data_IF_171928416358
#
_entry.id   IF_171928416358
#
_cell.length_a   1.000
_cell.length_b   1.000
_cell.length_c   1.000
_cell.angle_alpha   90.00
_cell.angle_beta   90.00
_cell.angle_gamma   90.00
#
_symmetry.space_group_name_H-M   'P 1'
#
loop_
_entity.id
_entity.type
_entity.pdbx_description
1 polymer ?
#
# COMPACT_ATOMS: atom_id res chain seq x y z
N UNK A 1 40.59 41.31 -52.55
CA UNK A 1 39.44 41.00 -52.54
C UNK A 1 39.23 41.44 -51.10
N UNK A 2 38.39 42.51 -51.66
CA UNK A 2 36.68 42.86 -52.14
C UNK A 2 35.99 42.68 -51.29
N UNK A 3 35.09 42.95 -50.60
CA UNK A 3 35.00 44.78 -50.54
C UNK A 3 33.54 45.25 -49.17
N UNK A 4 33.77 46.69 -48.86
CA UNK A 4 32.83 47.50 -48.51
C UNK A 4 31.56 47.13 -47.68
N UNK A 5 31.26 48.38 -47.03
CA UNK A 5 30.33 48.43 -45.93
C UNK A 5 28.86 48.79 -46.47
N UNK A 6 27.71 49.48 -46.19
CA UNK A 6 27.78 50.32 -45.02
C UNK A 6 27.10 51.23 -43.86
N UNK A 7 27.09 51.93 -43.16
CA UNK A 7 26.28 53.41 -42.73
C UNK A 7 25.27 52.92 -41.54
N UNK A 8 24.19 53.57 -40.71
CA UNK A 8 24.55 55.46 -40.44
C UNK A 8 24.32 54.90 -38.64
N UNK A 9 25.39 55.38 -38.07
CA UNK A 9 24.77 57.36 -37.54
C UNK A 9 23.28 57.42 -36.72
N UNK A 10 23.35 57.83 -35.33
CA UNK A 10 22.55 58.17 -34.66
C UNK A 10 23.19 58.65 -33.35
N UNK A 11 23.36 60.08 -33.21
CA UNK A 11 24.22 60.24 -31.98
C UNK A 11 23.10 61.14 -31.02
N UNK A 12 23.44 61.19 -29.82
CA UNK A 12 22.76 62.26 -29.22
C UNK A 12 22.57 62.28 -27.60
N UNK A 13 22.55 62.75 -26.83
CA UNK A 13 23.72 64.30 -26.35
C UNK A 13 23.55 63.83 -25.32
N UNK A 14 25.10 65.01 -24.90
CA UNK A 14 25.77 65.51 -23.75
C UNK A 14 25.19 65.22 -22.20
N UNK A 15 26.43 64.82 -21.68
CA UNK A 15 26.80 65.04 -20.16
C UNK A 15 27.94 66.15 -20.23
N UNK A 16 27.42 67.85 -19.48
CA UNK A 16 28.97 68.16 -18.67
C UNK A 16 28.06 69.61 -18.55
N UNK A 17 28.00 70.07 -17.23
CA UNK A 17 28.98 69.77 -16.18
C UNK A 17 28.76 70.60 -14.44
N UNK A 18 29.11 70.13 -13.48
CA UNK A 18 29.97 70.92 -12.15
C UNK A 18 28.79 72.00 -11.37
N UNK A 19 28.58 72.08 -10.73
CA UNK A 19 29.46 71.68 -9.16
C UNK A 19 28.93 72.06 -8.11
N UNK A 20 29.07 71.66 -6.57
CA UNK A 20 28.55 72.52 -5.34
C UNK A 20 27.30 71.88 -4.13
N UNK A 21 27.31 71.03 -4.05
CA UNK A 21 27.36 70.67 -2.31
C UNK A 21 26.43 71.88 -1.44
N UNK A 22 25.19 71.58 -0.84
CA UNK A 22 24.78 71.89 0.31
C UNK A 22 23.85 71.09 0.93
N UNK A 23 24.00 70.50 2.60
CA UNK A 23 23.71 69.47 3.22
C UNK A 23 21.89 70.02 3.49
N UNK A 24 21.04 68.72 3.31
CA UNK A 24 20.18 68.64 4.30
C UNK A 24 19.40 67.24 4.01
N UNK A 25 19.68 66.26 5.36
CA UNK A 25 18.75 65.35 5.62
C UNK A 25 17.15 65.31 5.48
N UNK A 26 16.37 64.11 4.60
CA UNK A 26 15.33 63.56 5.41
C UNK A 26 15.17 62.31 4.34
N UNK A 27 15.06 61.08 5.63
CA UNK A 27 14.80 59.77 5.15
C UNK A 27 13.65 59.48 4.23
N UNK A 28 13.34 58.21 3.63
CA UNK A 28 12.17 57.15 3.35
C UNK A 28 13.06 55.66 3.11
N UNK A 29 12.49 55.57 4.54
CA UNK A 29 12.60 54.01 4.19
C UNK A 29 12.02 53.25 3.19
N UNK A 30 12.66 52.73 2.20
CA UNK A 30 11.45 51.59 1.51
C UNK A 30 11.51 50.28 2.44
N UNK A 31 10.52 50.08 3.08
CA UNK A 31 10.05 48.77 3.62
C UNK A 31 9.61 48.18 2.29
N UNK A 32 10.29 47.29 2.10
CA UNK A 32 10.66 45.80 1.40
C UNK A 32 9.61 45.05 2.68
N UNK A 33 8.75 44.98 2.67
CA UNK A 33 7.58 44.09 2.83
C UNK A 33 7.73 42.86 2.46
N UNK A 34 8.77 41.78 2.75
CA UNK A 34 8.72 40.29 2.44
C UNK A 34 6.99 39.92 2.97
N UNK A 35 5.73 39.96 1.92
CA UNK A 35 4.65 39.63 2.03
C UNK A 35 4.90 37.80 1.84
N UNK A 36 5.97 37.41 2.53
CA UNK A 36 5.86 35.89 2.81
C UNK A 36 4.46 35.77 3.89
N UNK A 37 3.23 35.43 3.23
CA UNK A 37 2.26 34.69 4.25
C UNK A 37 2.16 33.08 3.87
N UNK A 38 3.31 32.61 3.70
CA UNK A 38 2.84 31.47 3.71
C UNK A 38 3.11 30.78 5.26
N UNK A 39 1.72 30.65 5.70
CA UNK A 39 2.15 30.69 7.58
C UNK A 39 2.64 29.64 7.60
N UNK A 40 3.38 29.68 8.46
CA UNK A 40 4.50 27.98 8.67
C UNK A 40 3.14 27.35 9.52
N UNK A 41 3.27 26.08 9.09
CA UNK A 41 2.93 24.69 10.18
C UNK A 41 3.14 24.52 11.27
N UNK A 42 2.66 24.60 11.97
CA UNK A 42 2.98 24.16 13.24
C UNK A 42 2.86 22.67 13.95
N UNK A 43 3.48 22.46 14.07
CA UNK A 43 3.79 20.94 14.29
C UNK A 43 3.93 20.37 15.54
N UNK A 44 3.47 19.60 16.33
CA UNK A 44 3.33 19.25 17.59
C UNK A 44 3.31 17.90 18.04
N UNK A 45 3.44 16.85 19.33
CA UNK A 45 3.82 15.69 19.56
C UNK A 45 2.30 14.51 19.13
N UNK A 46 1.23 15.45 18.59
CA UNK A 46 0.12 14.43 17.88
C UNK A 46 0.40 13.95 16.60
N UNK A 47 1.45 14.70 15.68
CA UNK A 47 1.42 14.27 14.25
C UNK A 47 2.79 13.36 14.64
N UNK A 48 2.43 12.23 13.50
CA UNK A 48 2.61 10.96 13.49
C UNK A 48 2.72 10.66 12.58
N UNK A 49 3.68 10.14 11.79
CA UNK A 49 4.48 9.01 10.70
C UNK A 49 4.98 7.60 10.93
N UNK A 50 4.25 6.64 10.07
CA UNK A 50 5.44 5.44 10.36
C UNK A 50 6.03 5.11 9.20
N UNK A 51 6.78 4.89 9.40
CA UNK A 51 8.09 4.20 8.25
C UNK A 51 8.96 3.49 8.36
N UNK A 52 9.18 2.35 7.51
CA UNK A 52 9.95 1.43 8.11
C UNK A 52 9.49 0.20 9.22
N UNK A 53 8.31 -0.14 9.58
CA UNK A 53 7.67 -0.33 10.48
C UNK A 53 7.78 0.38 11.74
N UNK A 54 8.55 1.33 12.03
CA UNK A 54 8.33 2.04 13.14
C UNK A 54 7.72 3.29 12.90
N UNK A 55 7.39 4.00 14.66
CA UNK A 55 6.41 4.90 14.90
C UNK A 55 6.87 6.37 14.84
N UNK A 56 7.35 7.53 14.59
CA UNK A 56 7.58 8.48 14.42
C UNK A 56 6.91 9.57 14.81
N UNK A 57 7.46 10.16 16.22
CA UNK A 57 6.28 11.61 16.58
C UNK A 57 7.64 12.66 15.92
N UNK A 58 6.52 13.84 15.92
CA UNK A 58 6.94 14.88 15.82
C UNK A 58 7.48 15.85 17.02
N UNK A 59 8.83 16.40 16.99
CA UNK A 59 9.31 16.97 17.77
C UNK A 59 8.78 18.38 18.30
N UNK A 60 7.88 18.81 17.46
CA UNK A 60 7.71 20.20 16.48
C UNK A 60 8.81 21.03 16.50
N UNK A 61 10.01 20.78 16.36
CA UNK A 61 11.16 21.25 15.77
C UNK A 61 11.72 20.96 14.68
N UNK A 62 12.14 22.65 13.71
CA UNK A 62 12.48 22.84 12.98
C UNK A 62 14.00 22.41 12.79
N UNK A 63 14.72 21.37 12.13
CA UNK A 63 15.39 21.19 11.43
C UNK A 63 16.48 22.56 11.20
N UNK A 64 17.95 22.51 11.90
CA UNK A 64 19.11 23.48 11.59
C UNK A 64 19.83 23.31 10.60
N UNK A 65 19.66 22.10 10.04
CA UNK A 65 20.73 21.28 8.80
C UNK A 65 20.74 22.55 7.65
N UNK A 66 22.33 22.58 7.46
CA UNK A 66 22.06 23.60 6.15
C UNK A 66 22.60 22.98 4.67
N UNK A 67 22.50 21.42 5.22
CA UNK A 67 23.30 20.66 4.06
C UNK A 67 22.86 19.28 3.98
N UNK A 68 21.67 18.93 3.30
CA UNK A 68 21.04 17.35 3.24
C UNK A 68 21.52 16.96 2.40
N UNK A 69 21.62 15.09 2.28
CA UNK A 69 21.68 14.33 1.06
C UNK A 69 20.99 14.65 -0.18
N UNK A 70 21.45 14.71 -1.47
CA UNK A 70 21.09 15.35 -2.41
C UNK A 70 19.51 14.08 -2.62
N UNK A 71 19.64 12.81 -2.12
CA UNK A 71 18.25 11.59 -2.29
C UNK A 71 17.77 12.25 -1.24
N UNK A 72 16.61 11.80 -1.45
CA UNK A 72 15.18 11.61 -0.73
C UNK A 72 15.00 10.50 -0.08
N UNK A 73 14.87 9.95 1.14
CA UNK A 73 14.64 8.44 1.13
C UNK A 73 13.36 8.07 1.02
N UNK A 74 12.33 8.61 1.20
CA UNK A 74 11.25 8.41 0.99
C UNK A 74 10.25 9.64 0.79
N UNK A 75 8.66 9.65 0.95
CA UNK A 75 8.18 10.59 0.66
C UNK A 75 6.48 9.94 1.42
N UNK A 76 5.48 11.00 2.31
CA UNK A 76 4.09 10.84 2.84
C UNK A 76 3.54 10.16 1.10
N UNK A 77 3.21 8.81 1.23
CA UNK A 77 2.22 8.13 0.54
C UNK A 77 0.41 8.66 0.49
N UNK A 78 0.49 8.57 1.79
CA UNK A 78 -0.73 7.95 2.57
C UNK A 78 -0.99 9.76 3.33
N UNK A 79 -2.03 10.14 3.89
CA UNK A 79 -2.69 11.05 4.89
C UNK A 79 -3.52 10.45 5.58
N UNK A 80 -4.01 10.45 6.87
CA UNK A 80 -5.39 9.79 7.23
C UNK A 80 -5.80 11.27 8.11
N UNK A 81 -6.69 11.64 8.68
CA UNK A 81 -7.25 11.98 10.03
C UNK A 81 -6.55 12.82 10.95
N UNK A 82 -6.17 13.78 11.73
CA UNK A 82 -4.77 13.86 12.57
C UNK A 82 -5.10 13.00 13.93
N UNK A 83 -6.86 12.85 14.26
CA UNK A 83 -6.55 11.99 14.99
C UNK A 83 -6.58 10.58 15.36
N UNK A 84 -6.46 10.27 13.94
CA UNK A 84 -6.25 8.78 13.76
C UNK A 84 -4.46 8.46 13.94
N UNK A 85 -4.14 7.49 14.19
CA UNK A 85 -2.46 6.90 14.47
C UNK A 85 -2.51 6.40 13.45
N UNK A 86 -1.13 6.09 11.92
CA UNK A 86 -0.73 5.51 11.14
C UNK A 86 -0.59 4.30 11.25
N UNK A 87 -1.15 3.59 10.70
CA UNK A 87 -1.35 2.27 10.47
C UNK A 87 -0.53 1.26 9.32
N UNK A 88 0.23 1.85 8.36
CA UNK A 88 0.81 1.41 7.22
C UNK A 88 2.15 1.79 7.21
N UNK A 89 3.61 1.41 6.71
CA UNK A 89 4.67 2.60 5.96
C UNK A 89 3.72 3.63 4.60
N UNK A 90 5.26 4.62 5.49
CA UNK A 90 4.74 6.22 4.59
C UNK A 90 3.46 7.19 4.89
N UNK A 91 2.36 6.77 5.50
CA UNK A 91 1.43 6.50 6.11
C UNK A 91 1.38 8.21 7.55
N UNK A 92 1.00 9.06 7.10
CA UNK A 92 1.03 10.14 8.23
C UNK A 92 -0.66 10.82 8.66
N UNK A 93 -0.57 11.39 9.59
CA UNK A 93 -1.87 11.95 10.22
C UNK A 93 -1.73 13.35 9.77
N UNK A 94 -0.96 13.84 9.23
CA UNK A 94 -0.78 15.41 8.89
C UNK A 94 -0.39 15.52 7.72
N UNK A 95 0.07 16.67 6.87
CA UNK A 95 0.10 17.04 6.02
C UNK A 95 -0.37 17.19 4.69
N UNK A 96 0.06 16.68 3.90
CA UNK A 96 -0.14 15.81 2.20
C UNK A 96 1.03 15.04 1.46
N UNK A 97 0.35 14.49 0.43
CA UNK A 97 1.23 13.23 -0.30
C UNK A 97 2.32 14.37 -0.75
N UNK A 98 3.00 13.75 -0.76
CA UNK A 98 4.96 13.67 -1.60
C UNK A 98 5.65 15.00 -0.99
N UNK A 99 4.91 15.00 0.25
CA UNK A 99 6.35 15.48 1.89
C UNK A 99 7.36 14.53 1.47
N UNK A 100 8.37 15.10 1.72
CA UNK A 100 10.03 14.26 1.32
C UNK A 100 9.92 13.72 2.82
N UNK A 101 10.97 12.85 2.78
CA UNK A 101 11.49 11.99 3.98
C UNK A 101 12.80 11.73 4.03
N UNK A 102 13.33 12.39 5.30
CA UNK A 102 14.94 12.33 5.29
C UNK A 102 15.48 11.36 6.54
N UNK A 103 16.05 9.87 6.07
CA UNK A 103 16.57 9.25 7.28
C UNK A 103 17.82 10.54 7.79
N UNK A 104 18.31 10.94 9.20
CA UNK A 104 19.06 11.91 9.93
C UNK A 104 19.80 11.00 11.13
N UNK A 105 19.15 9.69 11.21
CA UNK A 105 20.31 8.89 12.11
C UNK A 105 19.76 8.88 13.36
N UNK A 106 20.42 7.71 14.40
CA UNK A 106 19.97 7.80 15.68
C UNK A 106 18.24 8.13 16.04
N UNK A 107 17.44 7.37 15.18
CA UNK A 107 16.08 7.23 15.63
C UNK A 107 14.96 8.52 14.97
N UNK A 108 15.92 9.22 14.23
CA UNK A 108 15.60 10.28 14.06
C UNK A 108 15.31 10.30 12.48
N UNK A 109 14.23 11.33 11.96
CA UNK A 109 13.55 11.57 10.81
C UNK A 109 13.89 12.70 10.31
N UNK A 110 13.55 13.79 9.38
CA UNK A 110 13.06 14.94 9.01
C UNK A 110 12.06 14.74 7.76
N UNK A 111 11.00 15.64 7.84
CA UNK A 111 10.23 15.68 7.10
C UNK A 111 9.97 17.36 6.34
N UNK A 112 9.84 17.18 5.12
CA UNK A 112 10.03 18.31 4.25
C UNK A 112 8.80 18.81 3.91
N UNK A 113 8.48 19.97 4.34
CA UNK A 113 6.56 20.27 4.28
C UNK A 113 7.04 21.54 2.95
N UNK A 114 7.53 20.72 1.49
CA UNK A 114 7.28 21.39 0.48
C UNK A 114 6.71 22.55 0.18
N UNK A 115 5.33 23.17 0.95
CA UNK A 115 4.89 24.20 0.59
C UNK A 115 5.50 25.50 1.09
N UNK A 116 5.93 24.79 2.50
CA UNK A 116 7.01 26.09 3.53
C UNK A 116 8.55 26.16 3.79
N UNK A 117 8.70 25.26 3.28
CA UNK A 117 10.40 25.00 2.77
C UNK A 117 10.88 24.06 4.35
N UNK A 118 10.03 23.87 5.03
CA UNK A 118 10.28 23.58 6.64
C UNK A 118 10.84 22.21 7.02
N UNK A 119 11.87 22.01 7.44
CA UNK A 119 12.20 20.52 7.88
C UNK A 119 11.56 20.63 9.01
N UNK A 120 10.86 19.53 9.43
CA UNK A 120 10.55 19.17 11.24
C UNK A 120 11.12 17.67 11.56
N UNK A 121 11.67 18.01 12.49
CA UNK A 121 12.35 16.63 12.76
C UNK A 121 11.05 15.88 13.25
N UNK A 122 11.18 14.51 13.17
CA UNK A 122 10.69 13.41 14.07
C UNK A 122 11.61 12.37 14.77
N UNK A 123 10.73 11.80 16.09
CA UNK A 123 11.44 11.21 16.90
C UNK A 123 10.73 9.53 16.75
N UNK A 124 11.67 8.55 16.61
CA UNK A 124 11.34 7.40 16.88
C UNK A 124 10.60 7.47 18.26
N UNK A 125 8.93 6.43 18.78
CA UNK A 125 8.68 6.67 19.77
C UNK A 125 8.03 5.46 19.60
N UNK A 126 7.47 4.87 21.03
CA UNK A 126 6.68 4.19 21.22
C UNK A 126 5.62 3.39 19.99
N UNK A 127 5.72 2.09 19.93
CA UNK A 127 4.77 1.65 19.06
C UNK A 127 3.20 1.39 19.27
N UNK A 128 2.69 2.40 18.30
CA UNK A 128 0.77 2.43 18.57
C UNK A 128 0.34 1.53 17.59
N UNK A 129 -0.11 0.14 17.79
CA UNK A 129 -1.05 -0.43 16.86
C UNK A 129 -2.18 0.09 16.78
N UNK A 130 -2.00 0.36 15.21
CA UNK A 130 -3.84 0.56 14.95
C UNK A 130 -4.70 -0.57 14.84
N UNK A 131 -5.67 -0.30 15.55
CA UNK A 131 -6.72 -1.39 15.88
C UNK A 131 -8.03 -0.88 14.99
N UNK A 132 -8.82 -1.82 14.64
CA UNK A 132 -10.01 -1.63 13.87
C UNK A 132 -10.92 -2.53 14.36
N UNK A 133 -12.25 -1.87 14.31
CA UNK A 133 -13.67 -2.40 15.14
C UNK A 133 -14.06 -3.94 14.23
N UNK A 134 -14.40 -5.08 13.80
CA UNK A 134 -14.99 -5.51 12.99
C UNK A 134 -15.65 -6.97 13.84
N UNK A 135 -16.91 -7.19 13.81
CA UNK A 135 -18.29 -7.81 14.12
C UNK A 135 -18.23 -7.61 16.14
N UNK A 136 -18.24 -6.61 15.90
CA UNK A 136 -17.93 -5.80 17.02
C UNK A 136 -16.90 -6.19 18.47
N UNK A 137 -15.58 -6.60 17.78
CA UNK A 137 -14.24 -7.10 18.53
C UNK A 137 -13.23 -6.26 17.99
N UNK A 138 -12.29 -5.97 18.45
CA UNK A 138 -11.13 -5.47 17.97
C UNK A 138 -9.80 -5.93 18.00
N UNK A 139 -9.16 -5.58 16.26
CA UNK A 139 -8.33 -6.58 16.00
C UNK A 139 -7.50 -5.43 15.46
N UNK A 140 -5.56 -6.20 15.64
CA UNK A 140 -4.86 -5.55 14.48
C UNK A 140 -4.87 -5.69 13.46
N UNK A 141 -4.27 -4.97 12.36
CA UNK A 141 -3.68 -5.12 10.90
C UNK A 141 -3.75 -6.60 10.54
N UNK A 142 -2.94 -7.35 11.39
CA UNK A 142 -2.29 -8.60 11.36
C UNK A 142 -2.96 -9.58 11.73
N UNK A 143 -3.97 -9.51 12.86
CA UNK A 143 -5.08 -9.94 13.46
C UNK A 143 -6.33 -9.93 12.45
N UNK A 144 -6.52 -8.87 12.24
CA UNK A 144 -7.25 -8.64 10.77
C UNK A 144 -7.49 -9.21 9.44
N UNK A 145 -6.46 -9.43 9.24
CA UNK A 145 -5.93 -10.03 7.93
C UNK A 145 -5.95 -11.92 7.77
N UNK A 146 -5.94 -12.12 9.30
CA UNK A 146 -5.92 -13.16 9.59
C UNK A 146 -7.00 -14.16 9.25
N UNK A 147 -8.28 -13.50 10.04
CA UNK A 147 -9.69 -13.26 9.49
C UNK A 147 -10.29 -13.05 8.60
N UNK A 148 -9.66 -12.09 7.39
CA UNK A 148 -10.50 -11.95 6.25
C UNK A 148 -9.41 -12.11 5.43
N UNK A 149 -8.65 -11.55 4.32
CA UNK A 149 -7.58 -11.92 3.20
C UNK A 149 -7.00 -13.14 3.18
N UNK A 150 -6.32 -14.11 4.45
CA UNK A 150 -5.77 -15.00 4.55
C UNK A 150 -6.87 -15.74 4.35
N UNK A 151 -8.12 -15.87 4.42
CA UNK A 151 -9.08 -16.99 3.86
C UNK A 151 -9.43 -17.30 2.37
N UNK A 152 -8.98 -15.87 1.66
CA UNK A 152 -8.84 -16.14 0.29
C UNK A 152 -7.59 -16.80 -0.09
N UNK A 153 -7.04 -16.41 0.48
CA UNK A 153 -5.28 -17.02 0.01
C UNK A 153 -5.30 -18.43 0.62
N UNK A 154 -5.80 -18.87 1.89
CA UNK A 154 -5.73 -20.32 1.81
C UNK A 154 -6.29 -21.18 0.36
N UNK A 155 -7.47 -20.10 -0.05
CA UNK A 155 -7.91 -20.93 -1.45
C UNK A 155 -7.47 -20.97 -2.18
N UNK A 156 -6.97 -19.57 -2.75
CA UNK A 156 -5.84 -19.85 -4.02
C UNK A 156 -4.90 -20.49 -4.07
N UNK A 157 -4.13 -20.95 -3.03
CA UNK A 157 -3.07 -22.08 -2.82
C UNK A 157 -3.50 -23.11 -3.69
N UNK A 158 -4.59 -23.52 -3.32
CA UNK A 158 -5.13 -24.65 -3.42
C UNK A 158 -5.63 -24.85 -4.82
N UNK A 159 -6.06 -23.80 -5.23
CA UNK A 159 -6.57 -23.85 -7.06
C UNK A 159 -5.08 -23.78 -7.56
N UNK A 160 -4.37 -23.57 -7.22
CA UNK A 160 -2.59 -23.01 -7.69
C UNK A 160 -2.32 -24.31 -7.29
N UNK A 161 -2.56 -25.58 -6.89
CA UNK A 161 -2.28 -26.76 -6.76
C UNK A 161 -0.88 -27.17 -5.65
N UNK A 162 -0.46 -25.81 -5.21
CA UNK A 162 0.42 -26.05 -4.03
C UNK A 162 -0.53 -25.97 -2.47
N UNK A 163 -1.95 -25.79 -2.83
CA UNK A 163 -2.54 -25.78 -1.20
C UNK A 163 -2.92 -27.31 -0.59
N UNK A 164 -2.47 -28.26 -0.88
CA UNK A 164 -2.63 -29.81 -0.44
C UNK A 164 -1.46 -29.90 -0.51
N UNK A 165 -1.38 -31.13 1.14
CA UNK A 165 0.02 -31.89 1.15
C UNK A 165 -0.59 -33.23 0.38
N UNK A 166 0.69 -33.41 -0.78
CA UNK A 166 0.40 -34.60 -1.61
C UNK A 166 1.86 -35.31 -1.65
N UNK A 167 2.01 -36.71 -1.85
CA UNK A 167 2.94 -37.51 -1.69
C UNK A 167 3.51 -37.77 -3.41
N UNK A 168 4.22 -36.81 -3.58
CA UNK A 168 5.03 -36.49 -5.13
C UNK A 168 5.70 -38.16 -5.16
N UNK A 169 5.91 -38.64 -3.97
CA UNK A 169 7.12 -39.80 -4.28
C UNK A 169 6.05 -41.37 -4.46
N UNK A 170 5.19 -41.38 -4.17
CA UNK A 170 4.28 -42.41 -4.37
C UNK A 170 4.39 -42.56 -5.70
N UNK A 171 3.86 -44.07 -5.90
CA UNK A 171 3.06 -44.38 -7.20
C UNK A 171 2.39 -43.43 -7.59
N UNK A 172 2.16 -42.71 -9.23
CA UNK A 172 1.00 -42.12 -9.58
C UNK A 172 0.26 -43.31 -10.65
N UNK A 173 -1.25 -42.90 -10.51
CA UNK A 173 -2.46 -43.09 -11.28
C UNK A 173 -2.34 -42.27 -12.86
N UNK A 174 -2.22 -43.31 -13.65
CA UNK A 174 -2.46 -42.14 -14.87
C UNK A 174 -3.68 -42.40 -15.80
N UNK A 175 -4.33 -41.59 -15.76
CA UNK A 175 -5.66 -41.51 -16.11
C UNK A 175 -5.56 -40.43 -17.36
N UNK A 176 -6.18 -40.58 -18.80
CA UNK A 176 -6.13 -39.66 -19.75
C UNK A 176 -5.00 -38.76 -19.99
N UNK A 177 -3.42 -39.12 -19.57
CA UNK A 177 -1.98 -38.86 -19.94
C UNK A 177 -1.90 -37.97 -18.60
N UNK A 178 -2.69 -38.31 -18.02
CA UNK A 178 -1.71 -37.52 -16.88
C UNK A 178 -1.67 -38.08 -15.00
N UNK A 179 -0.62 -37.58 -14.96
CA UNK A 179 -0.32 -38.34 -13.24
C UNK A 179 -0.84 -38.02 -12.18
N UNK A 180 -1.52 -38.80 -11.42
CA UNK A 180 -2.04 -38.15 -10.25
C UNK A 180 -1.50 -38.82 -8.75
N UNK A 181 -1.24 -37.87 -8.18
CA UNK A 181 -0.42 -38.31 -6.78
C UNK A 181 -1.36 -38.30 -5.60
N UNK A 182 -1.52 -39.33 -4.59
CA UNK A 182 -1.69 -39.19 -3.30
C UNK A 182 -2.07 -38.00 -2.90
N UNK A 183 -3.04 -37.44 -2.20
CA UNK A 183 -3.13 -36.20 -1.22
C UNK A 183 -3.39 -36.97 -0.28
N UNK A 184 -1.93 -35.99 0.60
CA UNK A 184 -1.64 -37.18 2.36
C UNK A 184 -2.50 -36.06 3.26
N UNK A 185 -3.09 -34.36 2.96
CA UNK A 185 -3.12 -33.61 3.77
C UNK A 185 -4.33 -34.23 4.90
N UNK A 186 -4.10 -33.85 6.20
CA UNK A 186 -5.05 -34.21 6.57
C UNK A 186 -6.76 -33.83 7.06
N UNK A 187 -6.41 -32.10 6.59
CA UNK A 187 -7.81 -31.55 6.05
C UNK A 187 -8.94 -31.80 5.25
N UNK A 188 -8.58 -32.79 4.25
CA UNK A 188 -9.06 -33.26 3.39
C UNK A 188 -8.46 -34.61 2.52
N UNK A 189 -9.40 -35.39 2.69
CA UNK A 189 -9.27 -37.00 1.94
C UNK A 189 -10.35 -37.31 1.13
N UNK A 190 -11.40 -36.46 0.95
CA UNK A 190 -11.94 -36.71 -0.54
C UNK A 190 -12.48 -35.26 -0.70
N UNK A 191 -13.53 -35.31 -2.07
CA UNK A 191 -13.52 -33.73 -2.96
C UNK A 191 -14.54 -33.13 -1.92
N UNK A 192 -15.41 -34.01 -1.24
CA UNK A 192 -16.76 -33.76 -0.68
C UNK A 192 -15.95 -32.39 0.70
N UNK A 193 -15.05 -33.23 1.33
CA UNK A 193 -14.17 -32.38 2.53
C UNK A 193 -13.42 -31.05 1.91
N UNK A 194 -12.90 -31.46 0.96
CA UNK A 194 -12.23 -29.69 0.12
C UNK A 194 -13.46 -28.83 -0.18
N UNK A 195 -14.50 -29.04 -0.94
CA UNK A 195 -15.23 -28.10 -1.14
C UNK A 195 -15.63 -27.93 0.17
N UNK A 196 -16.14 -28.65 1.32
CA UNK A 196 -16.34 -27.89 2.60
C UNK A 196 -15.27 -27.04 3.21
N UNK A 197 -14.24 -27.07 3.17
CA UNK A 197 -12.95 -26.61 3.72
C UNK A 197 -13.12 -25.09 3.05
N UNK A 198 -13.65 -25.41 1.76
CA UNK A 198 -13.27 -24.15 0.72
C UNK A 198 -14.42 -23.00 1.07
N UNK A 199 -15.59 -23.60 1.10
CA UNK A 199 -16.65 -22.83 1.04
C UNK A 199 -16.84 -22.21 2.70
N UNK A 200 -16.07 -23.08 3.57
CA UNK A 200 -16.23 -22.27 5.08
C UNK A 200 -15.24 -21.44 4.86
N UNK A 201 -14.52 -20.91 4.05
CA UNK A 201 -13.27 -19.89 3.96
C UNK A 201 -14.09 -18.52 2.80
N UNK A 202 -15.15 -19.35 1.54
CA UNK A 202 -15.38 -18.09 0.55
C UNK A 202 -16.68 -18.25 0.69
N UNK A 203 -17.51 -17.30 -0.31
CA UNK A 203 -18.76 -17.84 -0.87
C UNK A 203 -18.98 -18.84 -1.71
N UNK A 204 -19.89 -20.00 -1.82
CA UNK A 204 -20.22 -20.48 -2.72
C UNK A 204 -20.02 -19.90 -4.66
N UNK A 205 -20.06 -18.39 -4.79
CA UNK A 205 -20.03 -17.33 -5.54
C UNK A 205 -18.62 -17.18 -6.45
N UNK A 206 -18.23 -17.15 -4.88
CA UNK A 206 -16.96 -16.72 -5.57
C UNK A 206 -15.61 -17.99 -5.60
N UNK A 207 -16.30 -19.25 -4.94
CA UNK A 207 -15.74 -20.46 -5.36
C UNK A 207 -16.64 -21.01 -6.47
N UNK A 208 -17.59 -20.94 -6.97
CA UNK A 208 -17.78 -21.71 -8.28
C UNK A 208 -16.74 -20.98 -9.36
N UNK A 209 -16.10 -19.59 -9.58
CA UNK A 209 -15.30 -19.89 -10.77
C UNK A 209 -14.09 -20.68 -10.93
N UNK A 210 -13.66 -22.01 -9.95
CA UNK A 210 -12.30 -22.50 -10.03
C UNK A 210 -12.88 -23.52 -9.85
N UNK A 211 -13.85 -23.88 -9.41
CA UNK A 211 -14.41 -25.52 -9.20
C UNK A 211 -14.40 -26.37 -10.58
N UNK A 212 -14.92 -25.83 -11.30
CA UNK A 212 -14.80 -26.34 -12.72
C UNK A 212 -13.31 -26.82 -13.22
N UNK A 213 -12.44 -26.01 -12.74
CA UNK A 213 -10.79 -26.40 -13.10
C UNK A 213 -10.46 -27.29 -12.09
N UNK A 214 -10.47 -27.20 -10.81
CA UNK A 214 -10.54 -27.93 -9.64
C UNK A 214 -10.81 -29.08 -9.73
N UNK A 215 -12.01 -29.58 -9.55
CA UNK A 215 -12.81 -30.68 -9.40
C UNK A 215 -13.95 -31.53 -10.82
N UNK A 216 -13.96 -30.61 -11.75
CA UNK A 216 -14.36 -30.87 -12.77
C UNK A 216 -14.12 -30.74 -14.03
N UNK A 217 -14.52 -30.50 -15.33
CA UNK A 217 -13.73 -30.62 -16.67
C UNK A 217 -13.02 -31.70 -17.11
N UNK A 218 -11.98 -31.65 -18.46
CA UNK A 218 -11.72 -32.52 -18.67
C UNK A 218 -10.23 -33.45 -18.31
N UNK A 219 -9.05 -32.28 -17.31
CA UNK A 219 -8.54 -32.60 -16.73
C UNK A 219 -8.45 -31.88 -15.29
N UNK A 220 -9.75 -32.28 -14.25
CA UNK A 220 -10.16 -31.86 -12.61
C UNK A 220 -8.27 -31.81 -12.13
N UNK A 221 -8.05 -31.00 -11.73
CA UNK A 221 -6.97 -30.91 -10.65
C UNK A 221 -6.67 -31.70 -9.92
N UNK A 222 -7.93 -32.28 -9.14
CA UNK A 222 -8.58 -33.12 -8.31
C UNK A 222 -9.39 -34.22 -8.61
N UNK A 223 -9.25 -35.17 -8.23
CA UNK A 223 -9.99 -36.75 -8.36
C UNK A 223 -9.87 -37.30 -7.30
N UNK A 224 -11.20 -38.20 -6.78
CA UNK A 224 -11.25 -39.18 -5.80
C UNK A 224 -11.34 -40.77 -7.01
N UNK A 225 -10.52 -41.32 -6.39
CA UNK A 225 -9.86 -42.79 -7.18
C UNK A 225 -9.86 -43.74 -5.74
N UNK A 226 -11.15 -44.49 -6.07
CA UNK A 226 -11.42 -45.55 -4.62
C UNK A 226 -11.34 -45.08 -3.15
N UNK A 227 -12.19 -44.28 -3.31
CA UNK A 227 -12.33 -42.96 -2.13
C UNK A 227 -11.37 -42.42 -1.26
N UNK A 228 -10.09 -42.22 -2.12
CA UNK A 228 -8.90 -41.51 -1.90
C UNK A 228 -8.88 -40.12 -2.77
N UNK A 229 -8.45 -38.88 -2.40
CA UNK A 229 -8.19 -37.65 -3.09
C UNK A 229 -6.99 -38.00 -3.58
N UNK A 230 -6.83 -37.36 -5.11
CA UNK A 230 -5.67 -37.30 -5.42
C UNK A 230 -5.48 -36.05 -6.33
N UNK A 231 -4.38 -35.70 -6.54
CA UNK A 231 -4.11 -34.04 -7.35
C UNK A 231 -2.98 -34.93 -8.32
N UNK A 232 -3.37 -33.99 -9.98
CA UNK A 232 -1.72 -33.94 -11.02
C UNK A 232 -1.56 -32.41 -10.56
N UNK A 233 -0.11 -32.83 -10.76
CA UNK A 233 0.91 -31.76 -11.21
C UNK A 233 -0.12 -30.62 -11.57
N UNK A 234 -0.18 -29.52 -10.74
CA UNK A 234 -0.74 -28.10 -11.53
C UNK A 234 0.37 -26.95 -11.72
N UNK A 235 0.72 -25.73 -12.59
CA UNK A 235 1.78 -25.24 -12.59
C UNK A 235 1.35 -23.95 -12.92
N UNK A 236 0.22 -23.76 -11.98
CA UNK A 236 -0.23 -22.22 -11.56
C UNK A 236 0.34 -21.65 -10.49
N UNK A 237 0.91 -20.32 -10.78
CA UNK A 237 1.73 -20.00 -10.03
C UNK A 237 0.55 -19.36 -8.83
N UNK A 238 1.09 -19.21 -7.19
CA UNK A 238 0.36 -18.57 -5.98
C UNK A 238 0.73 -17.11 -6.33
N UNK A 239 -0.28 -16.43 -5.62
CA UNK A 239 0.07 -14.80 -5.06
C UNK A 239 0.74 -15.23 -4.08
N UNK A 240 2.26 -14.70 -3.79
CA UNK A 240 2.84 -14.40 -2.92
C UNK A 240 2.56 -13.28 -2.52
N UNK A 241 2.60 -12.82 -1.11
CA UNK A 241 2.60 -11.46 -0.35
C UNK A 241 3.32 -12.16 1.07
N UNK A 242 3.68 -10.94 1.14
CA UNK A 242 4.60 -10.38 2.22
C UNK A 242 4.51 -9.60 3.38
N UNK A 243 3.57 -8.75 2.81
CA UNK A 243 3.00 -7.79 3.99
C UNK A 243 1.63 -7.01 3.86
N UNK A 244 0.60 -6.93 4.77
CA UNK A 244 -0.94 -6.32 4.54
C UNK A 244 -1.16 -5.32 5.82
N UNK A 245 -0.92 -4.23 5.42
CA UNK A 245 -1.57 -3.39 6.14
C UNK A 245 -3.63 -3.62 5.74
N UNK A 246 -4.44 -4.03 6.87
CA UNK A 246 -5.62 -4.52 6.08
C UNK A 246 -6.28 -3.59 7.21
N UNK A 247 -7.39 -3.08 6.66
CA UNK A 247 -7.98 -1.65 7.70
C UNK A 247 -9.44 -2.53 6.91
N UNK A 248 -10.94 -1.63 7.93
CA UNK A 248 -12.04 -2.16 7.77
C UNK A 248 -12.32 -0.63 7.03
N UNK A 249 -13.01 -0.92 6.02
CA UNK A 249 -13.78 0.55 5.47
C UNK A 249 -14.89 0.45 5.57
N UNK A 250 -15.78 -0.17 5.37
CA UNK A 250 -17.34 -0.19 6.18
C UNK A 250 -17.75 -1.73 6.29
N UNK A 251 -18.48 -1.46 7.08
CA UNK A 251 -19.17 -2.76 7.97
C UNK A 251 -20.59 -2.52 8.02
N UNK A 252 -21.32 -3.78 7.66
CA UNK A 252 -23.19 -3.59 7.94
C UNK A 252 -23.09 -5.13 8.87
N UNK A 253 -24.11 -4.94 9.25
CA UNK A 253 -24.79 -6.57 9.69
C UNK A 253 -24.36 -7.97 9.38
N UNK A 254 -24.11 -7.37 7.66
CA UNK A 254 -24.25 -8.73 6.74
C UNK A 254 -23.22 -8.59 6.07
N UNK A 255 -22.48 -7.49 5.88
CA UNK A 255 -21.62 -7.09 4.73
C UNK A 255 -20.56 -6.17 5.11
N UNK A 256 -19.27 -6.31 4.52
CA UNK A 256 -17.94 -5.83 5.10
C UNK A 256 -17.07 -4.91 4.16
N UNK A 257 -16.40 -4.33 3.72
CA UNK A 257 -15.32 -3.88 2.92
C UNK A 257 -13.87 -4.00 3.47
N UNK A 258 -12.80 -4.76 3.26
CA UNK A 258 -12.27 -4.50 3.69
C UNK A 258 -10.83 -4.15 3.21
N UNK A 259 -10.14 -3.29 3.04
CA UNK A 259 -9.33 -2.73 2.26
C UNK A 259 -7.70 -3.33 2.91
N UNK A 260 -6.77 -3.23 1.84
CA UNK A 260 -5.71 -4.17 1.89
C UNK A 260 -4.50 -3.85 0.88
N UNK A 261 -3.23 -3.25 1.49
CA UNK A 261 -2.27 -2.96 0.72
C UNK A 261 -2.30 -4.01 -0.84
N UNK A 262 -1.72 -3.03 -2.03
CA UNK A 262 -1.13 -4.07 -2.67
C UNK A 262 0.43 -4.90 -2.35
N UNK A 263 0.16 -5.83 -3.54
CA UNK A 263 2.03 -6.29 -3.11
C UNK A 263 3.26 -5.72 -3.62
N UNK A 264 3.05 -4.37 -4.18
CA UNK A 264 4.23 -3.64 -4.13
C UNK A 264 3.96 -2.19 -3.00
N UNK A 265 3.15 -2.22 -2.53
CA UNK A 265 2.55 -0.72 -1.70
C UNK A 265 2.25 0.29 -2.34
N UNK A 266 2.17 -0.24 -3.52
CA UNK A 266 1.92 1.40 -4.18
C UNK A 266 0.14 1.91 -4.49
N UNK A 267 -0.43 0.28 -4.65
CA UNK A 267 -1.98 0.76 -4.77
C UNK A 267 -2.60 -0.20 -3.29
N UNK A 268 -4.08 -0.15 -3.40
CA UNK A 268 -4.63 -1.16 -2.62
C UNK A 268 -5.58 -1.91 -3.07
N UNK A 269 -5.85 -3.38 -2.41
CA UNK A 269 -6.56 -3.73 -2.94
C UNK A 269 -8.18 -3.87 -2.12
N UNK A 270 -9.17 -4.28 -2.80
CA UNK A 270 -10.56 -4.93 -1.91
C UNK A 270 -10.72 -6.14 -1.40
N UNK A 271 -11.23 -6.48 -0.30
CA UNK A 271 -11.71 -7.69 0.17
C UNK A 271 -13.27 -7.17 0.41
N UNK A 272 -14.37 -7.87 -0.21
CA UNK A 272 -15.85 -8.28 0.39
C UNK A 272 -16.14 -8.99 1.29
N UNK A 273 -16.57 -9.19 1.91
CA UNK A 273 -17.05 -9.88 3.11
C UNK A 273 -18.10 -10.37 3.36
N UNK A 274 -19.05 -11.55 3.61
CA UNK A 274 -20.25 -11.77 3.22
C UNK A 274 -20.93 -12.04 4.57
N UNK A 275 -21.46 -11.95 5.49
CA UNK A 275 -21.91 -13.15 6.42
C UNK A 275 -23.39 -13.83 6.10
N UNK A 276 -22.97 -15.19 6.11
CA UNK A 276 -23.51 -16.30 5.73
C UNK A 276 -23.79 -17.06 6.98
N UNK A 277 -24.97 -17.49 6.99
CA UNK A 277 -25.43 -18.48 8.69
C UNK A 277 -24.85 -18.01 9.87
N UNK A 278 -24.01 -16.43 10.22
CA UNK A 278 -23.40 -16.18 10.92
C UNK A 278 -22.28 -16.06 10.79
N UNK A 279 -21.74 -16.75 9.61
CA UNK A 279 -20.21 -16.56 9.25
C UNK A 279 -19.57 -15.68 8.81
N UNK A 280 -18.31 -15.06 8.64
CA UNK A 280 -17.95 -13.84 7.84
C UNK A 280 -17.13 -14.65 6.63
N UNK A 281 -17.33 -14.74 5.79
CA UNK A 281 -16.99 -15.07 4.01
C UNK A 281 -16.36 -14.25 3.31
N UNK A 282 -15.91 -14.51 2.36
CA UNK A 282 -15.04 -13.68 1.26
C UNK A 282 -15.68 -14.55 -0.25
N UNK A 283 -16.26 -12.89 -0.51
CA UNK A 283 -17.39 -13.16 -1.65
C UNK A 283 -16.71 -12.64 -2.69
N UNK A 284 -15.48 -11.23 -2.54
CA UNK A 284 -14.86 -10.84 -3.23
C UNK A 284 -13.43 -10.46 -2.67
N UNK A 285 -12.28 -10.55 -4.35
CA UNK A 285 -11.20 -10.02 -3.96
C UNK A 285 -10.68 -9.46 -5.08
N UNK A 286 -9.97 -8.11 -5.33
CA UNK A 286 -10.13 -7.69 -6.66
C UNK A 286 -8.02 -7.73 -6.65
N UNK A 287 -7.68 -8.29 -5.82
CA UNK A 287 -5.77 -8.31 -5.93
C UNK A 287 -5.69 -9.49 -6.68
N UNK A 288 -7.34 -10.34 -7.19
CA UNK A 288 -6.60 -11.39 -7.67
C UNK A 288 -7.21 -11.39 -9.12
N UNK A 289 -6.31 -11.93 -10.04
CA UNK A 289 -6.40 -12.14 -11.72
C UNK A 289 -7.71 -12.36 -11.93
N UNK A 290 -8.91 -11.66 -12.28
CA UNK A 290 -9.92 -12.11 -12.68
C UNK A 290 -9.64 -12.75 -14.17
N UNK A 291 -10.43 -14.12 -14.26
CA UNK A 291 -10.44 -14.71 -15.57
C UNK A 291 -11.79 -13.90 -15.72
N UNK A 292 -11.63 -12.67 -16.85
CA UNK A 292 -12.61 -12.21 -17.39
C UNK A 292 -13.50 -13.65 -18.14
N UNK A 293 -14.85 -14.14 -17.59
CA UNK A 293 -16.56 -15.04 -18.48
C UNK A 293 -16.83 -15.32 -17.13
N UNK A 294 -17.80 -14.42 -16.80
CA UNK A 294 -19.46 -14.64 -16.41
C UNK A 294 -20.17 -14.70 -17.39
N UNK A 295 -20.28 -15.52 -18.36
CA UNK A 295 -21.18 -15.47 -19.28
C UNK A 295 -21.22 -16.70 -20.26
N UNK A 296 -21.75 -17.78 -19.45
CA UNK A 296 -21.96 -18.70 -20.24
C UNK A 296 -23.42 -19.53 -18.83
#
# INVERSE_FOLDING_TARGET
MLALGPLLAGCGSQIESTDENENTDMGIENNDVDNDNSSKYVFNENHKIMVGGKMYYSTGQESKLSVRPERINGEIMHVIAEAEVPGRDYEANFGEIGYEIQFVGDGFIEVHIVDTDQWIIFEEGPFEAKTYVFDGKTYTSEELWEITGAKYMKVDVIFAGAGADVNWSAEAINIDNYQYFPVVDDRFQTIGEMKAYIESLITYNLAATDYYQAFEGETPQFREIDGKLYQVLADRGTMQVDTYSTRVITETDNSAVIEVDSFDGEETNTIVMLKVDGEWLVDYFDGGYIPRNTNK
#
